data_IF_281065872390
#
_entry.id   IF_281065872390
#
_cell.length_a   1.000
_cell.length_b   1.000
_cell.length_c   1.000
_cell.angle_alpha   90.00
_cell.angle_beta   90.00
_cell.angle_gamma   90.00
#
_symmetry.space_group_name_H-M   'P 1'
#
loop_
_entity.id
_entity.type
_entity.pdbx_description
1 polymer ?
#
# COMPACT_ATOMS: atom_id res chain seq x y z
N UNK A 1 9.03 0.44 -29.10
CA UNK A 1 9.78 -0.26 -29.11
C UNK A 1 9.25 -1.41 -28.00
N UNK A 2 9.77 -2.62 -28.24
CA UNK A 2 9.28 -4.02 -27.32
C UNK A 2 9.28 -3.92 -25.86
N UNK A 3 8.14 -3.84 -25.57
CA UNK A 3 7.63 -4.94 -24.00
C UNK A 3 7.99 -6.38 -24.43
N UNK A 4 8.73 -6.96 -24.56
CA UNK A 4 8.62 -8.56 -24.18
C UNK A 4 8.05 -8.83 -22.98
N UNK A 5 6.75 -9.26 -22.92
CA UNK A 5 5.49 -9.00 -21.81
C UNK A 5 6.13 -10.86 -21.62
N UNK A 6 6.83 -11.48 -20.81
CA UNK A 6 7.26 -12.44 -20.37
C UNK A 6 5.67 -13.18 -20.59
N UNK A 7 5.67 -14.50 -21.55
CA UNK A 7 4.27 -15.01 -21.63
C UNK A 7 4.12 -16.31 -20.29
N UNK A 8 4.84 -16.22 -19.59
CA UNK A 8 4.93 -16.76 -17.95
C UNK A 8 4.28 -16.20 -17.02
N UNK A 9 3.55 -17.40 -15.94
CA UNK A 9 3.63 -16.87 -15.07
C UNK A 9 4.66 -16.25 -13.76
N UNK A 10 4.71 -14.88 -13.29
CA UNK A 10 5.33 -14.28 -12.77
C UNK A 10 6.49 -15.00 -11.33
N UNK A 11 7.50 -15.21 -11.11
CA UNK A 11 8.03 -16.11 -10.48
C UNK A 11 7.79 -15.66 -9.10
N UNK A 12 7.81 -14.03 -9.42
CA UNK A 12 7.66 -13.20 -7.35
C UNK A 12 6.51 -12.64 -7.05
N UNK A 13 5.41 -13.73 -8.27
CA UNK A 13 4.14 -13.15 -7.84
C UNK A 13 3.20 -14.36 -7.55
N UNK A 14 2.79 -14.60 -5.64
CA UNK A 14 2.53 -15.73 -5.77
C UNK A 14 0.94 -16.07 -6.00
N UNK A 15 -0.02 -14.99 -6.30
CA UNK A 15 -1.31 -15.12 -6.80
C UNK A 15 -1.19 -15.57 -8.36
N UNK A 16 -0.17 -15.35 -9.02
CA UNK A 16 -0.03 -15.86 -10.38
C UNK A 16 1.11 -17.12 -10.61
N UNK A 17 2.05 -17.25 -9.71
CA UNK A 17 2.93 -18.66 -9.71
C UNK A 17 2.60 -19.84 -9.39
N UNK A 18 3.03 -21.08 -9.06
CA UNK A 18 2.63 -22.37 -8.95
C UNK A 18 3.84 -22.65 -7.89
N UNK A 19 3.20 -24.13 -7.71
CA UNK A 19 3.80 -25.15 -6.48
C UNK A 19 5.27 -25.31 -6.80
N UNK A 20 5.26 -25.72 -8.79
CA UNK A 20 6.39 -26.49 -9.31
C UNK A 20 7.78 -24.95 -9.00
N UNK A 21 7.17 -24.25 -9.79
CA UNK A 21 8.21 -22.99 -9.28
C UNK A 21 8.34 -22.59 -7.98
N UNK A 22 7.51 -22.50 -6.92
CA UNK A 22 7.61 -21.95 -5.97
C UNK A 22 8.69 -23.11 -4.92
N UNK A 23 8.93 -24.54 -5.37
CA UNK A 23 9.95 -25.98 -4.91
C UNK A 23 11.01 -25.67 -5.71
N UNK A 24 11.04 -24.78 -6.48
CA UNK A 24 12.45 -24.88 -7.23
C UNK A 24 13.18 -23.35 -6.93
N UNK A 25 12.57 -22.65 -6.45
CA UNK A 25 13.17 -21.16 -5.95
C UNK A 25 13.54 -20.77 -4.30
N UNK A 26 14.14 -20.51 -4.17
CA UNK A 26 14.57 -19.99 -2.95
C UNK A 26 13.97 -18.26 -2.55
N UNK A 27 13.02 -18.14 -1.57
CA UNK A 27 12.93 -16.77 -1.26
C UNK A 27 13.13 -16.62 0.12
N UNK A 28 13.83 -15.29 0.13
CA UNK A 28 14.49 -14.82 1.48
C UNK A 28 13.40 -13.35 1.84
N UNK A 29 12.48 -13.05 1.44
CA UNK A 29 12.07 -11.52 1.65
C UNK A 29 10.20 -11.57 1.01
N UNK A 30 9.22 -11.89 2.13
CA UNK A 30 7.99 -11.78 1.66
C UNK A 30 7.56 -9.95 1.74
N UNK A 31 6.94 -9.89 0.61
CA UNK A 31 6.08 -8.95 0.67
C UNK A 31 4.88 -8.33 0.60
N UNK A 32 3.99 -7.68 1.78
CA UNK A 32 2.08 -8.27 1.78
C UNK A 32 1.76 -6.81 1.17
N UNK A 33 1.20 -6.95 0.37
CA UNK A 33 0.42 -5.62 -0.13
C UNK A 33 -0.71 -5.52 0.65
N UNK A 34 -1.53 -4.59 1.36
CA UNK A 34 -2.24 -4.36 2.03
C UNK A 34 -3.37 -2.46 1.86
N UNK A 35 -4.39 -2.81 1.49
CA UNK A 35 -4.88 -1.90 1.36
C UNK A 35 -6.23 -1.58 1.98
N UNK A 36 -7.30 -1.57 1.19
CA UNK A 36 -8.99 -1.26 2.11
C UNK A 36 -9.70 -1.42 0.98
N UNK A 37 -11.42 -1.31 1.26
CA UNK A 37 -12.16 -0.99 0.65
C UNK A 37 -13.07 -0.09 0.80
N UNK A 38 -13.22 0.95 0.73
CA UNK A 38 -13.45 2.07 1.04
C UNK A 38 -13.91 2.88 -0.46
N UNK A 39 -14.77 4.15 -0.12
CA UNK A 39 -14.99 5.13 -0.84
C UNK A 39 -13.67 6.42 -1.15
N UNK A 40 -13.70 6.19 -2.30
CA UNK A 40 -12.91 7.38 -2.83
C UNK A 40 -13.29 8.48 -3.63
N UNK A 41 -13.48 9.66 -2.85
CA UNK A 41 -14.27 10.65 -3.86
C UNK A 41 -15.58 9.98 -5.02
N UNK A 42 -16.05 10.54 -5.66
CA UNK A 42 -17.30 9.97 -6.41
C UNK A 42 -16.58 8.61 -7.70
N UNK A 43 -15.40 9.68 -8.21
CA UNK A 43 -14.71 9.00 -9.05
C UNK A 43 -13.77 7.65 -9.41
N UNK A 44 -12.93 7.50 -8.28
CA UNK A 44 -12.34 6.61 -8.12
C UNK A 44 -13.00 5.06 -7.29
N UNK A 45 -12.81 4.14 -7.72
CA UNK A 45 -13.25 2.35 -7.10
C UNK A 45 -12.97 2.46 -5.88
N UNK A 46 -14.06 2.02 -5.12
CA UNK A 46 -13.62 1.48 -3.45
C UNK A 46 -12.74 0.66 -3.34
N UNK A 47 -12.08 -0.28 -4.53
CA UNK A 47 -10.63 -0.72 -4.05
C UNK A 47 -9.48 -0.04 -4.58
N UNK A 48 -9.23 1.26 -4.53
CA UNK A 48 -8.03 2.07 -5.00
C UNK A 48 -6.84 1.65 -4.00
N UNK A 49 -7.12 1.82 -2.76
CA UNK A 49 -5.79 1.46 -2.15
C UNK A 49 -4.97 -0.36 -2.26
N UNK A 50 -6.39 -1.12 -2.74
CA UNK A 50 -5.78 -2.36 -3.15
C UNK A 50 -5.44 -2.66 -4.28
N UNK A 51 -5.59 -1.73 -5.50
CA UNK A 51 -5.09 -1.50 -6.98
C UNK A 51 -3.39 -0.79 -6.49
N UNK A 52 -3.57 0.20 -5.86
CA UNK A 52 -2.11 0.91 -5.96
C UNK A 52 -1.15 0.25 -5.12
N UNK A 53 -1.56 -0.43 -3.72
CA UNK A 53 -0.72 -1.57 -3.16
C UNK A 53 -0.02 -2.77 -3.49
N UNK A 54 -0.98 -3.34 -4.46
CA UNK A 54 -0.44 -4.44 -5.26
C UNK A 54 0.03 -3.99 -6.19
N UNK A 55 -0.18 -3.10 -6.81
CA UNK A 55 0.50 -2.54 -8.23
C UNK A 55 1.93 -2.05 -7.59
N UNK A 56 2.37 -1.29 -6.32
CA UNK A 56 3.38 -1.06 -5.99
C UNK A 56 4.53 -2.04 -5.65
N UNK A 57 3.77 -3.03 -4.85
CA UNK A 57 4.45 -4.30 -4.34
C UNK A 57 5.08 -5.15 -6.01
N UNK A 58 3.77 -5.50 -6.73
CA UNK A 58 4.59 -6.29 -7.90
C UNK A 58 5.27 -5.70 -8.82
N UNK A 59 5.61 -3.97 -8.99
CA UNK A 59 6.13 -3.45 -10.01
C UNK A 59 7.98 -2.99 -9.24
N UNK A 60 7.76 -3.01 -7.91
CA UNK A 60 9.00 -2.91 -6.83
C UNK A 60 9.54 -4.40 -6.52
N UNK A 61 8.85 -5.75 -6.62
CA UNK A 61 9.45 -6.57 -6.94
C UNK A 61 10.07 -7.31 -7.98
N UNK A 62 9.19 -6.75 -9.50
CA UNK A 62 9.93 -7.02 -10.75
C UNK A 62 11.18 -6.67 -10.47
N UNK A 63 11.37 -5.25 -10.26
CA UNK A 63 12.94 -4.73 -10.60
C UNK A 63 13.64 -5.34 -9.87
N UNK A 64 13.30 -5.25 -8.26
CA UNK A 64 14.21 -6.36 -7.09
C UNK A 64 14.87 -7.84 -7.46
N UNK A 65 13.75 -8.34 -8.20
CA UNK A 65 13.81 -10.10 -8.69
C UNK A 65 14.39 -9.42 -9.83
N UNK A 66 14.91 -8.79 -10.89
CA UNK A 66 15.39 -8.39 -11.81
C UNK A 66 17.08 -7.91 -11.65
N UNK A 67 16.79 -7.42 -10.50
CA UNK A 67 18.95 -7.62 -9.70
C UNK A 67 19.24 -8.33 -9.28
N UNK A 68 18.36 -9.69 -8.74
CA UNK A 68 18.67 -10.92 -8.49
C UNK A 68 18.13 -10.88 -6.58
N UNK A 69 17.03 -9.84 -6.14
CA UNK A 69 16.50 -10.53 -4.89
C UNK A 69 15.74 -11.56 -5.14
N UNK A 70 15.69 -12.33 -3.99
CA UNK A 70 14.63 -13.33 -3.68
C UNK A 70 13.46 -12.85 -2.84
N UNK A 71 12.65 -12.21 -3.79
CA UNK A 71 11.51 -11.60 -2.91
C UNK A 71 9.86 -12.54 -3.75
N UNK A 72 9.30 -12.56 -2.90
CA UNK A 72 7.95 -13.47 -3.21
C UNK A 72 6.97 -12.09 -2.72
N UNK A 73 6.00 -11.68 -3.53
CA UNK A 73 4.76 -10.76 -3.27
C UNK A 73 3.58 -11.69 -2.91
N UNK A 74 3.40 -11.62 -1.74
CA UNK A 74 1.75 -12.44 -1.32
C UNK A 74 0.82 -11.99 -1.77
N UNK A 75 -0.27 -12.33 -1.79
CA UNK A 75 -1.73 -11.88 -2.27
C UNK A 75 -2.27 -10.94 -0.99
N UNK A 76 -2.76 -10.10 -2.11
CA UNK A 76 -3.20 -8.57 -1.13
C UNK A 76 -4.07 -8.96 -0.10
N UNK A 77 -4.31 -8.18 0.86
CA UNK A 77 -5.53 -7.94 1.89
C UNK A 77 -6.12 -7.04 1.39
N UNK A 78 -7.02 -7.29 1.65
CA UNK A 78 -8.69 -5.98 0.93
C UNK A 78 -9.26 -5.62 1.63
N UNK A 79 -8.82 -5.24 3.02
CA UNK A 79 -9.39 -4.70 4.19
C UNK A 79 -8.72 -4.26 4.92
N UNK A 80 -8.94 -2.45 5.65
CA UNK A 80 -8.49 -1.54 6.22
C UNK A 80 -9.40 -1.21 7.46
N UNK A 81 -8.03 -0.40 8.30
CA UNK A 81 -8.75 0.28 9.50
C UNK A 81 -9.72 1.43 9.07
N UNK A 82 -11.18 1.01 9.08
CA UNK A 82 -12.05 2.06 7.91
C UNK A 82 -13.30 2.57 9.34
N UNK A 83 -12.46 2.35 10.30
CA UNK A 83 -13.58 3.27 11.83
C UNK A 83 -14.36 4.17 11.41
N UNK A 84 -13.88 5.34 10.85
CA UNK A 84 -13.66 6.68 10.88
C UNK A 84 -14.88 6.80 9.86
N UNK A 85 -15.41 5.74 8.56
CA UNK A 85 -16.25 5.89 7.41
C UNK A 85 -17.20 4.63 7.73
N UNK A 86 -17.75 4.26 8.87
CA UNK A 86 -18.84 3.25 9.22
C UNK A 86 -19.91 3.85 8.43
N UNK A 87 -20.49 5.12 8.56
CA UNK A 87 -22.04 5.24 7.86
C UNK A 87 -21.27 5.36 6.44
N UNK A 88 -20.51 5.30 5.46
CA UNK A 88 -20.29 4.73 4.43
C UNK A 88 -20.74 3.78 3.41
N UNK A 89 -22.06 3.57 2.74
CA UNK A 89 -22.40 2.10 2.63
C UNK A 89 -21.12 1.79 1.94
N UNK A 90 -20.97 0.16 2.38
CA UNK A 90 -20.07 -0.73 1.58
C UNK A 90 -18.43 -0.49 1.97
N UNK A 91 -18.26 0.89 2.76
CA UNK A 91 -17.02 1.03 3.20
C UNK A 91 -16.64 -0.29 4.51
N UNK A 92 -16.22 -0.99 4.11
CA UNK A 92 -15.68 -2.35 4.57
C UNK A 92 -14.09 -2.19 5.84
N UNK A 93 -15.03 -2.54 7.50
CA UNK A 93 -13.86 -2.14 8.47
C UNK A 93 -13.24 -3.46 8.59
N UNK A 94 -11.89 -3.07 8.88
CA UNK A 94 -10.82 -4.48 9.47
C UNK A 94 -10.71 -3.60 10.66
N UNK A 95 -11.05 -4.20 12.10
CA UNK A 95 -10.04 -3.65 13.24
C UNK A 95 -8.59 -4.23 13.57
N UNK A 96 -7.80 -3.35 13.98
CA UNK A 96 -6.77 -3.56 14.40
C UNK A 96 -6.42 -4.81 14.94
N UNK A 97 -7.28 -5.44 15.80
CA UNK A 97 -7.04 -7.11 16.15
C UNK A 97 -7.49 -7.69 15.46
N UNK A 98 -8.34 -7.74 14.58
CA UNK A 98 -8.10 -8.47 13.23
C UNK A 98 -6.69 -8.89 12.62
N UNK A 99 -6.26 -7.19 12.14
CA UNK A 99 -5.28 -7.16 11.52
C UNK A 99 -4.38 -8.23 11.95
N UNK A 100 -4.03 -7.86 13.11
CA UNK A 100 -2.81 -8.50 14.33
C UNK A 100 -3.41 -10.00 13.94
N UNK A 101 -4.09 -10.46 14.46
CA UNK A 101 -4.51 -12.19 14.23
C UNK A 101 -4.18 -12.60 12.90
N UNK A 102 -4.50 -11.69 11.72
CA UNK A 102 -4.24 -12.54 10.37
C UNK A 102 -2.72 -12.45 10.21
N UNK A 103 -2.26 -11.33 10.51
CA UNK A 103 -0.53 -11.82 10.42
C UNK A 103 0.24 -12.31 11.19
N UNK A 104 -0.48 -12.49 12.59
CA UNK A 104 -0.02 -13.89 13.47
C UNK A 104 -0.24 -15.16 12.17
N UNK A 105 -0.81 -15.21 11.77
CA UNK A 105 -1.50 -16.59 10.85
C UNK A 105 0.05 -16.47 9.71
N UNK A 106 -0.05 -15.40 9.00
CA UNK A 106 0.71 -15.50 7.98
C UNK A 106 2.22 -15.37 8.56
N UNK A 107 3.03 -14.80 9.62
CA UNK A 107 4.08 -14.91 9.92
C UNK A 107 4.07 -16.16 10.53
N UNK A 108 3.53 -17.21 11.00
CA UNK A 108 3.58 -18.53 11.73
C UNK A 108 4.34 -19.22 10.42
N UNK A 109 3.40 -19.27 8.75
CA UNK A 109 3.71 -19.34 7.73
C UNK A 109 5.09 -19.64 7.48
N UNK A 110 5.34 -17.99 7.34
CA UNK A 110 7.11 -17.42 6.99
C UNK A 110 7.93 -18.24 7.74
N UNK A 111 8.08 -18.17 9.26
CA UNK A 111 8.88 -18.82 10.19
C UNK A 111 8.98 -20.17 9.65
N UNK A 112 7.53 -20.98 9.63
CA UNK A 112 8.07 -22.09 9.57
C UNK A 112 8.94 -22.57 7.94
N UNK A 113 8.86 -21.67 6.78
CA UNK A 113 9.74 -21.86 5.84
C UNK A 113 10.55 -20.90 5.67
N UNK A 114 11.13 -20.31 6.85
CA UNK A 114 12.57 -19.76 7.17
C UNK A 114 12.19 -18.27 6.49
N UNK A 115 11.78 -17.87 6.35
CA UNK A 115 11.29 -16.53 5.29
C UNK A 115 10.67 -15.30 6.32
N UNK A 116 12.45 -15.36 7.49
CA UNK A 116 12.28 -14.13 8.19
C UNK A 116 12.19 -13.02 7.85
N UNK A 117 12.25 -12.07 6.93
CA UNK A 117 11.59 -10.84 6.57
C UNK A 117 10.42 -10.11 5.83
N UNK A 118 9.39 -9.62 6.38
CA UNK A 118 7.81 -9.42 6.17
C UNK A 118 8.26 -8.02 5.69
N UNK A 119 7.98 -7.64 4.72
CA UNK A 119 7.59 -6.12 3.87
C UNK A 119 6.07 -6.15 3.83
N UNK A 120 5.19 -5.32 4.50
CA UNK A 120 4.41 -4.67 3.77
C UNK A 120 3.95 -4.09 3.23
N UNK A 121 3.59 -3.59 2.21
CA UNK A 121 3.58 -2.43 1.30
C UNK A 121 1.76 -2.02 1.34
N UNK A 122 1.38 -0.86 2.41
CA UNK A 122 0.52 -0.09 2.75
C UNK A 122 0.01 1.13 2.05
N UNK A 123 -1.48 0.09 1.52
CA UNK A 123 -2.07 1.56 0.37
C UNK A 123 -3.07 2.16 1.42
N UNK A 124 -3.44 2.19 2.41
CA UNK A 124 -4.47 2.68 3.07
C UNK A 124 -3.77 3.42 4.26
N UNK A 125 -4.00 4.71 4.50
CA UNK A 125 -3.61 5.33 5.66
C UNK A 125 -4.09 5.53 7.18
N UNK A 126 -5.68 4.67 7.19
CA UNK A 126 -6.02 4.27 8.24
C UNK A 126 -5.27 3.31 9.00
N UNK A 127 -4.64 2.11 8.36
CA UNK A 127 -4.06 1.38 8.78
C UNK A 127 -2.39 1.86 9.74
N UNK A 128 -2.70 1.12 10.35
CA UNK A 128 -1.30 1.45 11.39
C UNK A 128 -0.80 0.47 12.24
N UNK A 129 0.11 -0.03 11.19
CA UNK A 129 1.43 -1.25 11.47
C UNK A 129 2.19 -1.20 12.60
N UNK A 130 2.37 -0.19 13.18
CA UNK A 130 3.32 -0.09 14.05
C UNK A 130 3.44 -0.63 15.29
N UNK A 131 2.15 -0.56 16.23
CA UNK A 131 2.08 -1.09 17.35
C UNK A 131 2.05 -2.96 17.13
N UNK A 132 1.30 -3.38 15.85
CA UNK A 132 1.23 -4.64 15.79
C UNK A 132 2.68 -5.41 15.14
N UNK A 133 3.42 -4.57 14.65
CA UNK A 133 5.03 -5.32 14.69
C UNK A 133 5.68 -5.48 15.57
N UNK A 134 5.37 -4.26 16.68
CA UNK A 134 6.26 -4.33 18.33
C UNK A 134 5.54 -5.71 18.79
N UNK A 135 4.38 -6.24 18.78
CA UNK A 135 3.75 -7.54 19.36
C UNK A 135 4.30 -8.89 18.91
N UNK A 136 4.21 -8.50 17.03
CA UNK A 136 4.97 -9.63 16.58
C UNK A 136 6.36 -10.15 16.51
N UNK A 137 7.50 -9.28 16.78
CA UNK A 137 8.48 -8.66 16.96
C UNK A 137 8.64 -9.85 18.71
N UNK A 138 7.68 -10.10 19.63
CA UNK A 138 8.30 -10.62 20.78
C UNK A 138 7.46 -12.61 20.07
N UNK A 139 6.53 -12.39 19.42
CA UNK A 139 5.65 -13.71 19.51
C UNK A 139 6.71 -14.54 18.32
N UNK A 140 7.24 -14.04 17.16
CA UNK A 140 7.77 -14.05 16.60
C UNK A 140 9.71 -13.89 16.56
N UNK A 141 9.98 -14.18 17.38
CA UNK A 141 11.58 -13.26 17.31
C UNK A 141 12.79 -13.19 15.98
N UNK A 142 11.95 -14.45 15.67
CA UNK A 142 13.26 -14.55 14.52
C UNK A 142 12.61 -13.96 12.89
N UNK A 143 11.45 -13.11 12.85
CA UNK A 143 11.24 -12.45 11.75
C UNK A 143 10.68 -11.43 11.73
N UNK A 144 11.89 -10.29 11.35
CA UNK A 144 11.76 -8.97 11.14
C UNK A 144 10.84 -8.35 9.72
N UNK A 145 9.58 -7.64 11.24
CA UNK A 145 8.43 -7.02 10.06
C UNK A 145 8.82 -5.65 10.13
N UNK A 146 8.64 -5.21 9.00
CA UNK A 146 8.44 -3.98 8.67
C UNK A 146 7.33 -3.56 7.68
N UNK A 147 7.14 -1.97 8.12
CA UNK A 147 5.98 -1.84 6.47
C UNK A 147 6.33 -0.09 6.20
N UNK A 148 5.95 -0.16 4.66
CA UNK A 148 5.97 1.09 4.12
C UNK A 148 4.87 1.52 3.94
N UNK A 149 4.60 2.94 3.46
CA UNK A 149 3.28 3.24 3.03
C UNK A 149 3.51 3.57 1.45
N UNK A 150 3.10 3.47 0.02
CA UNK A 150 4.20 3.02 -1.05
C UNK A 150 3.94 4.89 -1.64
N UNK A 151 3.27 5.72 -1.27
CA UNK A 151 2.94 6.87 -1.46
C UNK A 151 4.11 7.56 -0.88
N UNK A 152 4.63 7.24 0.34
CA UNK A 152 5.96 7.74 0.92
C UNK A 152 7.27 7.77 0.61
N UNK A 153 7.14 6.69 -0.46
CA UNK A 153 8.46 6.19 -0.97
C UNK A 153 9.23 6.99 -1.86
N UNK A 154 8.25 7.97 -2.27
CA UNK A 154 8.49 9.19 -3.40
C UNK A 154 8.09 10.73 -2.83
N UNK A 155 8.52 11.71 -3.33
CA UNK A 155 8.37 13.02 -2.21
C UNK A 155 6.68 13.33 -3.68
N UNK A 156 5.83 13.46 -2.83
CA UNK A 156 4.60 14.00 -3.74
C UNK A 156 4.57 15.24 -4.87
N UNK A 157 5.54 15.81 -3.63
CA UNK A 157 5.01 17.71 -4.34
C UNK A 157 6.07 17.95 -5.24
N UNK A 158 7.10 16.69 -5.81
CA UNK A 158 7.69 17.08 -6.99
C UNK A 158 7.44 16.97 -8.12
N UNK A 159 6.04 15.78 -8.30
CA UNK A 159 4.50 15.46 -9.50
C UNK A 159 3.43 16.33 -9.13
N UNK A 160 3.09 16.37 -8.06
CA UNK A 160 1.52 17.03 -8.02
C UNK A 160 1.80 18.37 -7.28
N UNK A 161 0.48 19.34 -8.02
CA UNK A 161 0.30 20.52 -7.52
C UNK A 161 -0.42 20.22 -5.67
N UNK A 162 -1.22 19.53 -5.33
CA UNK A 162 -2.11 19.39 -4.87
C UNK A 162 -2.21 17.59 -4.64
N UNK A 163 -1.40 17.32 -3.79
CA UNK A 163 -1.41 15.52 -3.86
C UNK A 163 -2.58 15.02 -3.25
N UNK A 164 -2.88 16.03 -2.27
CA UNK A 164 -4.25 15.47 -1.35
C UNK A 164 -3.78 14.36 -0.71
N UNK A 165 -4.59 14.13 0.96
CA UNK A 165 -4.68 13.32 1.82
C UNK A 165 -5.36 11.85 1.39
N UNK A 166 -6.75 11.77 0.41
CA UNK A 166 -7.76 10.76 0.16
C UNK A 166 -8.02 11.05 -0.87
N UNK A 167 -8.23 10.28 -2.15
CA UNK A 167 -8.42 10.42 -3.45
C UNK A 167 -8.37 11.85 -3.83
N UNK A 168 -7.28 12.48 -3.54
CA UNK A 168 -7.10 13.72 -4.32
C UNK A 168 -5.99 13.20 -5.61
N UNK A 169 -5.23 14.36 -5.81
CA UNK A 169 -4.45 14.44 -7.06
C UNK A 169 -3.31 13.42 -7.58
N UNK A 170 -3.26 12.88 -6.31
CA UNK A 170 -1.59 11.80 -6.47
C UNK A 170 -2.45 10.13 -6.58
N UNK A 171 -3.71 9.80 -5.56
CA UNK A 171 -4.57 8.78 -6.51
C UNK A 171 -5.20 8.82 -7.44
N UNK A 172 -5.69 9.75 -7.55
CA UNK A 172 -6.21 9.49 -8.97
C UNK A 172 -5.48 9.68 -10.42
N UNK A 173 -4.35 10.12 -9.69
CA UNK A 173 -3.31 9.83 -11.47
C UNK A 173 -2.70 8.82 -11.40
N UNK A 174 -2.05 8.21 -10.08
CA UNK A 174 -1.64 6.89 -10.61
C UNK A 174 -2.66 5.67 -10.70
N UNK A 175 -4.32 5.95 -10.07
CA UNK A 175 -5.19 5.17 -10.67
C UNK A 175 -5.30 4.88 -11.83
N UNK A 176 -5.56 6.10 -12.47
CA UNK A 176 -5.50 6.99 -14.14
C UNK A 176 -4.36 6.08 -15.10
N UNK A 177 -3.34 5.69 -14.57
CA UNK A 177 -2.07 5.46 -14.90
C UNK A 177 -2.17 3.89 -14.97
N UNK A 178 -2.72 3.08 -13.86
CA UNK A 178 -2.15 1.89 -13.72
C UNK A 178 -3.81 1.42 -14.21
N UNK A 179 -5.02 2.17 -14.32
CA UNK A 179 -6.46 1.00 -14.15
C UNK A 179 -8.02 2.12 -15.25
N UNK A 180 -7.37 2.71 -15.72
CA UNK A 180 -7.52 4.00 -16.59
C UNK A 180 -9.35 4.01 -16.45
N UNK A 181 -9.75 2.46 -17.16
CA UNK A 181 -11.07 2.11 -16.99
C UNK A 181 -11.92 2.03 -16.11
N UNK A 182 -11.23 2.34 -14.64
CA UNK A 182 -12.06 1.96 -13.34
C UNK A 182 -12.08 3.55 -13.17
N UNK A 183 -11.79 4.81 -13.65
CA UNK A 183 -11.75 5.68 -13.18
C UNK A 183 -12.71 6.50 -13.87
N UNK A 184 -13.70 7.29 -13.00
CA UNK A 184 -14.96 8.16 -13.74
C UNK A 184 -14.50 9.35 -14.08
N UNK A 185 -14.92 10.42 -15.10
CA UNK A 185 -14.49 11.33 -15.95
C UNK A 185 -13.96 12.76 -14.83
N UNK A 186 -13.49 13.24 -14.72
CA UNK A 186 -12.97 13.86 -13.60
C UNK A 186 -14.06 15.32 -13.43
N UNK A 187 -15.00 15.58 -13.83
CA UNK A 187 -16.10 16.46 -14.27
C UNK A 187 -17.04 15.72 -13.38
N UNK A 188 -17.16 14.28 -12.93
CA UNK A 188 -18.28 13.52 -11.87
C UNK A 188 -17.50 13.87 -10.05
N UNK A 189 -15.74 14.13 -10.27
CA UNK A 189 -15.14 14.15 -8.74
C UNK A 189 -15.50 15.10 -8.35
N UNK A 190 -15.92 15.28 -6.83
CA UNK A 190 -16.17 15.86 -5.58
C UNK A 190 -14.61 16.73 -6.02
N UNK A 191 -14.89 18.04 -5.02
CA UNK A 191 -13.72 19.11 -4.63
C UNK A 191 -12.74 18.21 -4.07
N UNK A 192 -13.02 17.61 -2.92
CA UNK A 192 -12.45 16.89 -2.01
C UNK A 192 -12.25 17.75 -0.98
N UNK A 193 -13.18 18.80 -0.93
CA UNK A 193 -13.09 20.01 -0.06
C UNK A 193 -13.56 19.19 1.21
N UNK A 194 -12.62 19.48 3.29
CA UNK A 194 -12.87 18.84 3.74
C UNK A 194 -12.55 19.89 5.26
N UNK A 195 -13.63 19.64 6.18
CA UNK A 195 -13.49 20.37 7.10
C UNK A 195 -12.25 20.69 8.56
N UNK A 196 -11.88 21.18 8.63
CA UNK A 196 -11.29 21.14 10.01
C UNK A 196 -11.32 21.53 11.58
N UNK A 197 -10.65 20.50 12.32
CA UNK A 197 -10.88 20.59 13.75
C UNK A 197 -11.23 21.56 13.85
N UNK A 198 -12.32 21.94 15.03
CA UNK A 198 -12.46 23.47 15.64
C UNK A 198 -11.48 23.39 16.99
N UNK A 199 -10.89 22.57 17.39
CA UNK A 199 -10.02 22.07 18.61
C UNK A 199 -8.43 22.58 18.06
N UNK A 200 -7.72 23.69 18.73
CA UNK A 200 -6.61 23.55 18.42
C UNK A 200 -5.32 22.46 17.81
N UNK A 201 -5.37 21.96 18.93
CA UNK A 201 -4.41 20.66 18.97
C UNK A 201 -4.72 19.52 18.05
N UNK A 202 -5.84 19.05 17.60
CA UNK A 202 -6.38 18.48 16.85
C UNK A 202 -6.39 19.03 15.20
N UNK A 203 -6.33 20.08 15.00
CA UNK A 203 -6.87 21.22 14.19
C UNK A 203 -4.91 21.13 13.42
N UNK A 204 -3.84 21.21 14.40
CA UNK A 204 -2.39 21.45 14.54
C UNK A 204 -1.96 19.82 14.04
N UNK A 205 -2.56 18.94 14.63
CA UNK A 205 -2.46 17.25 14.25
C UNK A 205 -1.27 16.75 15.21
N UNK A 206 -1.00 17.00 16.61
CA UNK A 206 -0.19 16.68 17.30
C UNK A 206 -0.62 16.22 18.52
N UNK A 207 -2.02 16.12 18.79
CA UNK A 207 -3.35 15.40 18.92
C UNK A 207 -4.10 14.45 17.88
N UNK A 208 -3.99 12.94 18.22
CA UNK A 208 -5.13 12.15 17.57
C UNK A 208 -6.51 11.91 18.03
N UNK A 209 -7.26 11.51 16.80
CA UNK A 209 -8.46 11.17 17.54
C UNK A 209 -9.29 10.48 16.35
N UNK A 210 -9.97 9.59 16.41
CA UNK A 210 -10.69 8.98 15.36
C UNK A 210 -11.90 10.37 14.99
N UNK A 211 -11.15 10.30 13.40
CA UNK A 211 -11.94 11.25 12.27
C UNK A 211 -13.44 10.52 12.41
N UNK A 212 -14.72 11.04 12.36
CA UNK A 212 -15.99 10.62 11.59
C UNK A 212 -15.85 11.15 10.27
N UNK A 213 -16.14 11.00 9.14
CA UNK A 213 -15.46 11.06 7.58
C UNK A 213 -16.13 11.76 6.84
N UNK A 214 -17.16 11.43 6.97
CA UNK A 214 -19.00 12.00 6.42
C UNK A 214 -19.29 13.31 6.80
N UNK A 215 -18.90 13.47 8.55
CA UNK A 215 -18.80 14.98 9.22
C UNK A 215 -17.79 16.24 8.78
N UNK A 216 -17.01 15.38 7.82
CA UNK A 216 -15.51 16.65 7.52
C UNK A 216 -15.45 16.38 6.23
N UNK A 217 -16.44 15.79 4.94
CA UNK A 217 -16.14 15.59 3.94
C UNK A 217 -17.36 15.48 3.03
N UNK A 218 -18.26 16.20 2.30
CA UNK A 218 -19.54 15.99 1.44
C UNK A 218 -18.71 14.60 0.64
N UNK A 219 -17.70 14.69 -0.19
CA UNK A 219 -17.83 13.73 -1.10
C UNK A 219 -16.80 12.19 -0.77
N UNK A 220 -16.35 12.46 0.46
CA UNK A 220 -15.25 11.44 0.90
C UNK A 220 -13.55 11.77 0.90
N UNK A 221 -13.52 12.58 -0.27
CA UNK A 221 -12.02 13.18 -0.45
C UNK A 221 -11.50 14.20 -0.04
N UNK A 222 -10.35 13.80 0.19
CA UNK A 222 -9.45 15.02 1.47
C UNK A 222 -8.37 15.35 -0.28
N UNK A 223 -8.36 16.56 -0.42
CA UNK A 223 -7.95 17.10 -1.85
C UNK A 223 -7.78 17.18 -3.24
N UNK A 224 -8.33 17.98 -3.93
CA UNK A 224 -8.80 17.99 -5.55
C UNK A 224 -8.20 17.28 -6.13
N UNK A 225 -8.73 17.14 -6.91
CA UNK A 225 -8.20 15.50 -8.12
C UNK A 225 -8.02 16.27 -9.47
N UNK A 226 -8.64 17.40 -9.58
CA UNK A 226 -8.75 17.76 -10.95
C UNK A 226 -7.58 17.73 -11.74
N UNK A 227 -6.57 18.14 -11.28
CA UNK A 227 -4.94 18.24 -12.06
C UNK A 227 -4.88 17.24 -12.11
N UNK A 228 -5.27 15.68 -11.68
CA UNK A 228 -4.69 14.52 -11.57
C UNK A 228 -4.26 14.27 -13.30
N UNK A 229 -3.31 13.53 -13.74
CA UNK A 229 -3.33 13.05 -14.92
C UNK A 229 -2.85 11.75 -15.02
N UNK A 230 -2.92 10.83 -16.32
CA UNK A 230 -1.90 9.19 -16.50
C UNK A 230 -0.62 9.85 -16.25
N UNK A 231 -0.50 10.32 -16.97
CA UNK A 231 1.30 10.41 -17.02
C UNK A 231 1.96 11.01 -15.80
N UNK A 232 1.56 12.41 -14.66
CA UNK A 232 1.86 12.23 -13.51
C UNK A 232 2.01 11.22 -12.50
N UNK A 233 1.13 10.46 -12.80
CA UNK A 233 0.67 9.10 -12.04
C UNK A 233 1.62 8.08 -12.47
N UNK A 234 1.93 7.56 -13.67
CA UNK A 234 2.73 6.96 -13.92
C UNK A 234 4.44 7.71 -13.64
N UNK A 235 4.64 8.92 -14.08
CA UNK A 235 6.01 9.15 -13.48
C UNK A 235 6.10 9.44 -11.63
N UNK A 236 5.50 9.56 -11.23
CA UNK A 236 5.68 9.51 -9.50
C UNK A 236 5.95 7.57 -9.18
N UNK A 237 4.86 6.84 -9.71
CA UNK A 237 4.65 5.46 -10.10
C UNK A 237 6.12 4.97 -9.76
N UNK A 238 6.54 5.31 -10.74
CA UNK A 238 7.64 4.88 -11.42
C UNK A 238 8.64 5.20 -10.18
N UNK A 239 8.97 6.25 -9.62
CA UNK A 239 9.66 6.93 -8.68
C UNK A 239 9.57 6.07 -7.31
N UNK A 240 8.47 5.93 -7.23
CA UNK A 240 8.23 5.41 -5.45
C UNK A 240 8.63 3.64 -5.80
N UNK A 241 8.09 3.48 -6.55
CA UNK A 241 8.55 1.72 -7.32
C UNK A 241 10.14 1.32 -7.50
N UNK A 242 10.58 2.57 -8.22
CA UNK A 242 11.95 2.60 -7.89
C UNK A 242 12.56 2.31 -6.23
N UNK A 243 12.10 3.18 -5.52
CA UNK A 243 12.90 3.60 -4.43
C UNK A 243 12.59 2.17 -3.55
N UNK A 244 11.28 1.73 -3.41
CA UNK A 244 11.13 0.42 -2.68
C UNK A 244 11.58 -0.44 -3.65
N UNK A 245 11.97 -0.78 -4.40
CA UNK A 245 12.81 -1.92 -4.86
C UNK A 245 14.40 -1.83 -4.37
N UNK A 246 14.45 -0.70 -4.46
CA UNK A 246 16.20 -0.64 -3.43
C UNK A 246 16.40 -0.85 -2.39
N UNK A 247 15.24 -0.72 -1.31
CA UNK A 247 14.93 -0.88 -0.37
C UNK A 247 14.68 -2.70 -0.05
N UNK A 248 13.73 -3.20 -1.00
CA UNK A 248 13.65 -4.82 -1.16
C UNK A 248 14.93 -5.52 -1.27
N UNK A 249 15.98 -4.71 -1.84
CA UNK A 249 17.44 -5.33 -2.44
C UNK A 249 18.14 -5.12 -0.94
N UNK A 250 18.36 -4.21 -0.26
CA UNK A 250 18.92 -4.20 0.41
C UNK A 250 18.22 -4.89 1.77
N UNK A 251 17.04 -5.13 1.87
CA UNK A 251 15.99 -6.40 2.80
C UNK A 251 16.53 -7.57 2.39
N UNK A 252 16.93 -7.85 0.92
CA UNK A 252 17.42 -9.03 0.82
C UNK A 252 18.69 -8.92 1.03
N UNK A 253 19.98 -8.50 1.27
CA UNK A 253 20.77 -8.18 1.52
C UNK A 253 21.27 -8.47 2.96
N UNK A 254 20.65 -7.86 3.44
CA UNK A 254 20.72 -7.28 5.33
C UNK A 254 20.65 -8.78 5.85
N UNK A 255 21.56 -8.70 6.96
CA UNK A 255 21.75 -9.79 7.86
C UNK A 255 20.83 -8.92 9.23
N UNK A 256 19.68 -9.95 9.78
CA UNK A 256 18.46 -9.48 10.57
C UNK A 256 19.02 -9.16 12.10
N UNK A 257 20.54 -9.88 12.58
CA UNK A 257 21.32 -10.05 13.19
C UNK A 257 22.33 -8.95 13.45
N UNK A 258 22.51 -8.13 12.43
CA UNK A 258 23.27 -7.36 12.33
C UNK A 258 23.08 -6.21 11.59
N UNK A 259 22.16 -5.17 12.03
CA UNK A 259 21.29 -4.02 11.31
C UNK A 259 22.06 -2.66 11.89
N UNK A 260 22.30 -2.61 12.77
CA UNK A 260 23.11 -1.27 13.09
C UNK A 260 24.31 -1.00 13.60
N UNK A 261 24.52 0.10 13.18
CA UNK A 261 25.71 0.79 13.18
C UNK A 261 25.76 1.68 14.45
#
# INVERSE_FOLDING_TARGET
MSKQTTLGPRPYVLGETNWKTVREQTYTVAILPWGATEAHNYHLPYGTDNILAENAAIASAEKAWNKGAKVIVLPNIPFGVNTGQMDVELCINMNPSTQLALLKDIVQVLDTHNIHKLVIVNGHGGNNFKPIIRELSIIYPKVFACALNWWQASRPKDFFEEPGDHAGELETAVTMYLTPTLVLPLELAGDGNALNYKIKGLREGWVTAQRKWTAVTQDTGVGNPKKATAKNGKDFFISATDAIAEFMMEMHAVNIEDMYE
#
